data_IF_575873919787
#
_entry.id   IF_575873919787
#
_cell.length_a   1.000
_cell.length_b   1.000
_cell.length_c   1.000
_cell.angle_alpha   90.00
_cell.angle_beta   90.00
_cell.angle_gamma   90.00
#
_symmetry.space_group_name_H-M   'P 1'
#
loop_
_entity.id
_entity.type
_entity.pdbx_description
1 polymer ?
#
# COMPACT_ATOMS: atom_id res chain seq x y z
N UNK A 1 6.81 14.72 -24.64
CA UNK A 1 5.53 15.58 -24.17
C UNK A 1 5.60 15.80 -22.66
N UNK A 2 5.76 16.80 -22.19
CA UNK A 2 5.69 17.88 -21.07
C UNK A 2 4.79 17.01 -19.89
N UNK A 3 4.59 16.38 -19.05
CA UNK A 3 3.24 16.22 -18.25
C UNK A 3 4.51 16.10 -17.13
N UNK A 4 4.96 17.21 -16.55
CA UNK A 4 5.11 17.04 -14.39
C UNK A 4 3.84 17.86 -14.92
N UNK A 5 2.84 16.85 -14.72
CA UNK A 5 1.35 17.43 -14.15
C UNK A 5 1.01 17.82 -12.88
N UNK A 6 0.16 19.11 -12.80
CA UNK A 6 0.04 19.71 -11.06
C UNK A 6 0.18 18.87 -9.72
N UNK A 7 -0.21 17.59 -9.92
CA UNK A 7 -0.04 16.31 -8.96
C UNK A 7 1.41 15.87 -8.20
N UNK A 8 2.44 16.53 -9.34
CA UNK A 8 3.70 15.79 -8.79
C UNK A 8 4.27 17.20 -7.60
N UNK A 9 4.19 18.55 -8.10
CA UNK A 9 4.18 19.65 -7.55
C UNK A 9 3.37 19.51 -6.26
N UNK A 10 1.72 19.13 -6.15
CA UNK A 10 1.73 19.35 -5.21
C UNK A 10 1.64 17.94 -4.04
N UNK A 11 1.89 16.83 -4.51
CA UNK A 11 2.58 15.85 -3.84
C UNK A 11 4.42 16.82 -3.06
N UNK A 12 4.78 16.85 -3.76
CA UNK A 12 6.04 17.13 -3.45
C UNK A 12 5.68 18.30 -1.95
N UNK A 13 5.14 19.29 -1.99
CA UNK A 13 4.58 19.96 -1.43
C UNK A 13 3.84 19.63 -0.05
N UNK A 14 3.00 18.63 -0.36
CA UNK A 14 2.65 17.97 0.75
C UNK A 14 3.19 17.06 1.61
N UNK A 15 4.28 16.21 1.28
CA UNK A 15 5.81 15.63 1.51
C UNK A 15 6.12 16.43 2.86
N UNK A 16 6.76 17.88 1.62
CA UNK A 16 7.59 18.73 2.91
C UNK A 16 6.94 19.11 3.68
N UNK A 17 5.55 19.83 3.44
CA UNK A 17 4.30 20.40 4.77
C UNK A 17 4.40 19.20 5.84
N UNK A 18 4.32 18.09 5.64
CA UNK A 18 3.98 16.67 6.65
C UNK A 18 5.52 16.28 7.23
N UNK A 19 6.75 16.64 6.76
CA UNK A 19 8.24 16.50 7.19
C UNK A 19 8.51 17.43 7.93
N UNK A 20 7.91 19.03 7.39
CA UNK A 20 8.30 20.01 8.34
C UNK A 20 7.31 20.21 9.44
N UNK A 21 5.87 19.99 9.06
CA UNK A 21 4.99 19.83 10.89
C UNK A 21 5.97 18.66 11.83
N UNK A 22 5.88 17.43 11.28
CA UNK A 22 6.60 16.50 12.36
C UNK A 22 8.14 17.02 12.48
N UNK A 23 9.13 17.81 11.90
CA UNK A 23 10.19 18.07 12.91
C UNK A 23 9.73 19.19 13.83
N UNK A 24 8.98 20.08 13.66
CA UNK A 24 8.69 20.77 14.37
C UNK A 24 8.23 20.69 15.62
N UNK A 25 6.66 19.72 15.18
CA UNK A 25 6.01 19.00 16.28
C UNK A 25 7.33 18.47 17.57
N UNK A 26 8.21 17.44 16.70
CA UNK A 26 9.35 16.81 17.81
C UNK A 26 10.03 17.72 18.67
N UNK A 27 10.68 18.98 17.41
CA UNK A 27 11.37 19.76 18.13
C UNK A 27 10.90 20.89 19.53
N UNK A 28 9.42 20.68 19.44
CA UNK A 28 8.57 21.18 20.43
C UNK A 28 8.09 20.47 21.31
N UNK A 29 8.41 19.20 21.49
CA UNK A 29 7.97 17.88 22.26
C UNK A 29 8.18 18.09 23.55
N UNK A 30 9.51 18.47 24.25
CA UNK A 30 10.01 18.95 25.52
C UNK A 30 8.80 19.72 25.98
N UNK A 31 8.89 21.14 25.22
CA UNK A 31 7.85 22.42 25.72
C UNK A 31 6.20 22.10 25.93
N UNK A 32 5.63 20.63 25.20
CA UNK A 32 4.44 20.75 24.92
C UNK A 32 3.56 20.22 26.81
N UNK A 33 2.47 20.97 26.63
CA UNK A 33 1.68 20.28 27.72
C UNK A 33 1.30 18.58 27.97
N UNK A 34 1.72 18.19 28.88
CA UNK A 34 1.15 16.67 29.54
C UNK A 34 0.21 16.08 28.46
N UNK A 35 -0.50 16.79 27.85
CA UNK A 35 -1.60 15.95 27.55
C UNK A 35 -1.43 15.34 25.77
N UNK A 36 -0.08 15.90 25.59
CA UNK A 36 0.62 16.00 23.90
C UNK A 36 2.08 15.19 24.17
N UNK A 37 2.56 14.66 25.49
CA UNK A 37 3.82 14.15 25.84
C UNK A 37 3.84 12.83 26.03
N UNK A 38 2.35 12.47 26.39
CA UNK A 38 2.33 11.04 26.98
C UNK A 38 0.75 10.02 25.82
N UNK A 39 1.91 9.40 25.13
CA UNK A 39 0.83 8.28 24.35
C UNK A 39 -0.28 7.96 24.82
N UNK A 40 -1.51 8.24 24.72
CA UNK A 40 -2.91 7.64 25.19
C UNK A 40 -3.34 8.60 26.21
N UNK A 41 -2.79 9.91 26.87
CA UNK A 41 -3.46 10.75 27.02
C UNK A 41 -5.19 10.90 25.92
N UNK A 42 -6.16 11.71 26.20
CA UNK A 42 -7.11 11.79 25.95
C UNK A 42 -6.77 12.79 24.31
N UNK A 43 -5.88 13.59 24.07
CA UNK A 43 -5.83 14.25 23.29
C UNK A 43 -4.68 13.69 21.89
N UNK A 44 -3.77 12.69 22.37
CA UNK A 44 -3.16 12.06 21.87
C UNK A 44 -3.96 10.82 21.29
N UNK A 45 -4.82 10.80 22.03
CA UNK A 45 -6.21 9.31 21.70
C UNK A 45 -6.72 9.09 20.56
N UNK A 46 -7.44 10.57 20.61
CA UNK A 46 -8.42 11.32 19.99
C UNK A 46 -7.51 11.52 18.17
N UNK A 47 -6.09 11.65 18.21
CA UNK A 47 -5.37 12.08 17.28
C UNK A 47 -4.72 10.63 16.54
N UNK A 48 -4.74 10.07 17.73
CA UNK A 48 -4.34 8.17 17.37
C UNK A 48 -5.21 7.58 16.51
N UNK A 49 -7.05 7.67 17.28
CA UNK A 49 -8.29 7.37 16.43
C UNK A 49 -8.69 7.91 14.82
N UNK A 50 -8.12 9.25 15.30
CA UNK A 50 -8.40 10.38 13.74
C UNK A 50 -7.49 9.70 12.45
N UNK A 51 -5.68 9.40 12.89
CA UNK A 51 -5.01 8.97 12.85
C UNK A 51 -5.36 7.53 11.28
N UNK A 52 -5.29 6.74 12.40
CA UNK A 52 -6.07 5.18 12.30
C UNK A 52 -7.06 4.86 11.31
N UNK A 53 -8.31 5.87 11.57
CA UNK A 53 -9.47 6.14 10.47
C UNK A 53 -9.01 6.58 8.92
N UNK A 54 -7.79 7.63 8.72
CA UNK A 54 -7.28 8.31 7.58
C UNK A 54 -6.99 7.08 7.09
N UNK A 55 -5.84 6.41 7.91
CA UNK A 55 -4.98 5.27 7.43
C UNK A 55 -5.96 4.43 6.54
N UNK A 56 -7.01 3.67 7.64
CA UNK A 56 -8.03 2.78 6.65
C UNK A 56 -8.97 3.50 5.80
N UNK A 57 -8.94 4.66 4.95
CA UNK A 57 -9.90 5.67 3.86
C UNK A 57 -8.53 4.96 3.26
N UNK A 58 -7.43 5.25 3.46
CA UNK A 58 -6.29 5.12 2.74
C UNK A 58 -6.50 3.35 2.06
N UNK A 59 -5.95 2.63 2.95
CA UNK A 59 -6.50 1.27 2.68
C UNK A 59 -7.51 0.71 2.17
N UNK A 60 -8.61 1.30 1.91
CA UNK A 60 -9.91 1.69 1.57
C UNK A 60 -9.95 1.79 -0.20
N UNK A 61 -9.16 2.33 -0.96
CA UNK A 61 -8.66 2.52 -1.73
C UNK A 61 -8.36 1.38 -2.67
N UNK A 62 -8.10 0.13 -2.00
CA UNK A 62 -7.68 -0.85 -2.83
C UNK A 62 -8.69 -1.70 -2.79
N UNK A 63 -9.65 -1.82 -2.11
CA UNK A 63 -10.99 -1.87 -2.54
C UNK A 63 -11.84 -1.77 -3.81
N UNK A 64 -11.39 -0.26 -3.31
CA UNK A 64 -12.29 0.98 -5.03
C UNK A 64 -11.47 0.23 -6.07
N UNK A 65 -10.99 0.30 -5.86
CA UNK A 65 -9.73 -0.20 -7.21
C UNK A 65 -9.82 -1.44 -7.68
N UNK A 66 -10.11 -2.73 -6.62
CA UNK A 66 -10.03 -3.86 -7.25
C UNK A 66 -11.68 -4.29 -7.24
N UNK A 67 -12.81 -3.73 -6.93
CA UNK A 67 -14.08 -3.43 -7.45
C UNK A 67 -14.41 -3.57 -8.24
N UNK A 68 -13.90 -2.09 -8.84
CA UNK A 68 -14.43 -1.80 -10.23
C UNK A 68 -15.52 -0.76 -9.89
N UNK A 69 -16.03 -0.50 -8.39
CA UNK A 69 -17.27 0.30 -8.06
C UNK A 69 -16.95 1.58 -7.50
N UNK A 70 -16.04 2.05 -7.85
CA UNK A 70 -15.26 3.41 -6.92
C UNK A 70 -15.63 4.84 -7.91
N UNK A 71 -16.15 4.33 -9.19
CA UNK A 71 -15.95 6.07 -9.70
C UNK A 71 -14.53 6.16 -10.39
N UNK A 72 -14.55 7.50 -10.04
CA UNK A 72 -13.06 8.23 -11.47
C UNK A 72 -11.41 7.11 -10.01
N UNK A 73 -10.92 6.61 -10.55
CA UNK A 73 -9.52 6.51 -10.09
C UNK A 73 -8.59 6.84 -9.75
N UNK A 74 -8.70 8.37 -10.52
CA UNK A 74 -7.67 9.67 -10.02
C UNK A 74 -8.53 9.83 -8.29
N UNK A 75 -9.93 10.17 -8.42
CA UNK A 75 -9.73 10.83 -7.20
C UNK A 75 -9.28 10.20 -5.89
N UNK A 76 -10.18 8.71 -6.23
CA UNK A 76 -9.34 7.50 -5.27
C UNK A 76 -7.90 7.57 -5.49
N UNK A 77 -7.24 7.33 -6.42
CA UNK A 77 -5.95 7.96 -5.76
C UNK A 77 -5.41 9.20 -4.89
N UNK A 78 -5.53 10.12 -5.38
CA UNK A 78 -5.63 11.50 -4.70
C UNK A 78 -6.01 11.54 -3.49
N UNK A 79 -7.37 11.00 -2.78
CA UNK A 79 -7.91 10.84 -1.86
C UNK A 79 -6.60 9.57 -0.83
N UNK A 80 -6.91 8.60 -1.45
CA UNK A 80 -5.02 7.61 -0.85
C UNK A 80 -4.07 8.39 -0.33
N UNK A 81 -3.55 9.22 -1.37
CA UNK A 81 -2.57 10.14 -0.82
C UNK A 81 -2.34 11.09 0.37
N UNK A 82 -3.79 11.82 0.04
CA UNK A 82 -4.23 12.56 1.21
C UNK A 82 -4.44 12.62 2.65
N UNK A 83 -5.14 11.07 2.84
CA UNK A 83 -5.32 10.76 3.98
C UNK A 83 -4.34 9.95 5.06
N UNK A 84 -3.88 9.10 3.21
CA UNK A 84 -1.91 8.13 4.38
C UNK A 84 -1.44 9.18 4.61
N UNK A 85 -0.78 10.42 4.11
CA UNK A 85 0.42 11.53 4.49
C UNK A 85 -0.64 11.93 5.42
N UNK A 86 -2.04 12.27 5.48
CA UNK A 86 -2.24 12.97 7.12
C UNK A 86 -2.43 12.03 8.03
N UNK A 87 -3.18 11.01 7.78
CA UNK A 87 -2.93 9.58 8.77
C UNK A 87 -1.68 9.40 9.38
N UNK A 88 -0.51 9.61 8.61
CA UNK A 88 1.19 9.33 9.24
C UNK A 88 1.31 10.24 9.97
N UNK A 89 1.07 11.80 9.67
CA UNK A 89 1.42 13.01 10.33
C UNK A 89 0.62 12.48 11.80
N UNK A 90 -0.45 12.41 11.89
CA UNK A 90 -1.36 11.90 13.09
C UNK A 90 -0.64 10.76 14.02
N UNK A 91 -0.46 9.87 13.15
CA UNK A 91 0.21 8.13 13.67
C UNK A 91 1.47 8.76 14.57
N UNK A 92 2.39 9.80 13.82
CA UNK A 92 3.49 9.85 14.26
C UNK A 92 3.31 10.66 15.21
N UNK A 93 2.39 11.91 15.59
CA UNK A 93 2.23 12.83 16.80
C UNK A 93 1.92 11.99 18.15
N UNK A 94 0.85 10.92 17.18
CA UNK A 94 0.42 9.85 18.30
C UNK A 94 1.73 9.08 19.31
N UNK A 95 2.76 8.93 18.63
CA UNK A 95 3.34 8.05 19.24
C UNK A 95 4.47 8.98 20.82
N UNK A 96 4.17 10.15 20.58
CA UNK A 96 5.19 10.88 21.22
C UNK A 96 6.35 10.72 21.41
N UNK A 97 7.13 10.22 20.21
CA UNK A 97 8.93 9.95 20.13
C UNK A 97 9.00 8.63 20.85
N UNK A 98 7.64 8.09 21.65
CA UNK A 98 8.14 6.88 22.36
C UNK A 98 8.25 5.82 21.35
N UNK A 99 9.54 5.22 20.78
CA UNK A 99 9.77 4.13 19.95
C UNK A 99 10.05 2.79 20.27
N UNK A 100 10.17 3.00 21.69
CA UNK A 100 10.44 1.81 22.56
C UNK A 100 9.98 0.34 22.33
N UNK A 101 8.57 0.67 21.94
CA UNK A 101 7.53 -0.56 21.93
C UNK A 101 7.29 -1.46 20.72
N UNK A 102 6.30 -2.31 21.19
CA UNK A 102 5.85 -3.26 19.61
C UNK A 102 5.71 -2.04 18.52
N UNK A 103 4.50 -0.63 18.65
CA UNK A 103 4.30 0.18 17.57
C UNK A 103 5.40 1.04 16.53
N UNK A 104 6.79 0.47 17.54
CA UNK A 104 7.30 1.03 16.79
C UNK A 104 7.48 0.45 15.31
N UNK A 105 7.14 -0.87 15.52
CA UNK A 105 7.16 -1.38 13.47
C UNK A 105 6.57 -1.25 13.09
N UNK A 106 5.22 -0.74 13.60
CA UNK A 106 4.02 0.15 12.57
C UNK A 106 4.38 1.60 12.13
N UNK A 107 5.19 2.15 12.87
CA UNK A 107 6.25 3.68 12.60
C UNK A 107 6.70 3.03 11.46
N UNK A 108 7.82 2.68 11.26
CA UNK A 108 8.70 1.82 10.28
C UNK A 108 7.99 1.36 9.33
N UNK A 109 7.20 0.49 9.35
CA UNK A 109 5.63 0.16 7.84
C UNK A 109 5.70 1.32 7.31
N UNK A 110 4.84 2.28 7.94
CA UNK A 110 3.84 3.48 7.82
C UNK A 110 5.04 4.22 7.47
N UNK A 111 6.69 4.33 7.58
CA UNK A 111 7.68 5.21 6.65
C UNK A 111 8.04 4.66 5.80
N UNK A 112 8.06 2.98 5.71
CA UNK A 112 8.79 2.31 4.37
C UNK A 112 7.47 2.64 3.44
N UNK A 113 6.10 2.57 3.87
CA UNK A 113 4.93 2.78 2.93
C UNK A 113 5.56 4.41 2.40
N UNK A 114 5.38 5.39 2.91
CA UNK A 114 5.76 6.61 2.17
C UNK A 114 6.55 6.81 1.34
N UNK A 115 8.16 6.16 1.84
CA UNK A 115 9.07 6.67 1.37
C UNK A 115 9.07 5.33 -0.45
N UNK A 116 8.39 4.27 -0.52
CA UNK A 116 7.95 3.65 -1.08
C UNK A 116 6.90 4.58 -2.07
N UNK A 117 5.90 4.87 -1.94
CA UNK A 117 4.97 5.56 -2.34
C UNK A 117 5.66 7.18 -3.38
N UNK A 118 6.43 8.17 -2.81
CA UNK A 118 7.25 9.04 -2.98
C UNK A 118 8.55 8.46 -4.45
N UNK A 119 8.83 7.28 -3.89
CA UNK A 119 9.96 6.94 -5.02
C UNK A 119 9.00 6.45 -6.13
N UNK A 120 7.80 5.67 -6.34
CA UNK A 120 7.20 5.33 -6.88
C UNK A 120 6.52 6.52 -8.01
N UNK A 121 6.32 7.81 -7.39
CA UNK A 121 5.87 8.83 -8.41
C UNK A 121 6.83 9.62 -8.58
N UNK A 122 8.05 10.08 -7.78
CA UNK A 122 9.31 10.66 -8.68
C UNK A 122 9.78 10.16 -9.45
N UNK A 123 10.28 8.87 -9.17
CA UNK A 123 11.17 8.12 -9.97
C UNK A 123 10.57 6.45 -10.55
N UNK A 124 9.67 6.40 -10.26
CA UNK A 124 9.34 4.90 -10.95
C UNK A 124 8.49 5.12 -12.39
N UNK A 125 7.62 6.16 -12.09
CA UNK A 125 6.86 6.66 -12.83
C UNK A 125 7.69 6.88 -14.44
N UNK A 126 8.61 7.96 -14.21
CA UNK A 126 9.57 8.28 -15.09
C UNK A 126 10.16 7.00 -15.67
N UNK A 127 10.62 6.15 -15.20
CA UNK A 127 10.99 4.77 -15.80
C UNK A 127 10.45 3.96 -16.38
N UNK A 128 9.52 3.99 -15.37
CA UNK A 128 8.67 3.01 -16.35
C UNK A 128 8.28 3.40 -18.10
N UNK A 129 7.78 5.06 -18.09
CA UNK A 129 7.56 5.33 -19.33
C UNK A 129 9.04 4.78 -20.15
N UNK A 130 9.90 5.29 -19.52
CA UNK A 130 11.36 5.01 -20.67
C UNK A 130 11.65 3.50 -20.70
N UNK A 131 10.90 2.44 -20.00
CA UNK A 131 11.09 1.42 -20.31
C UNK A 131 10.02 1.05 -21.67
N UNK A 132 8.97 2.04 -21.44
CA UNK A 132 7.79 1.65 -22.43
C UNK A 132 8.36 2.09 -23.99
N UNK A 133 8.80 3.26 -23.78
CA UNK A 133 9.13 3.60 -24.91
C UNK A 133 11.25 3.12 -25.33
N UNK A 134 11.37 2.78 -25.09
CA UNK A 134 12.81 1.80 -25.28
C UNK A 134 12.61 0.39 -25.56
N UNK A 135 11.57 -0.50 -25.64
CA UNK A 135 11.10 -2.02 -25.69
C UNK A 135 10.69 -1.65 -27.23
N UNK A 136 12.13 -1.45 -27.98
CA UNK A 136 12.17 -1.89 -29.65
C UNK A 136 12.47 -3.23 -29.91
N UNK A 137 12.96 -4.08 -29.10
CA UNK A 137 13.78 -4.95 -28.99
C UNK A 137 12.74 -6.33 -28.68
N UNK A 138 11.84 -5.87 -27.66
CA UNK A 138 10.84 -7.07 -27.30
C UNK A 138 10.53 -7.58 -28.83
N UNK A 139 10.33 -6.98 -29.80
CA UNK A 139 9.73 -7.18 -31.22
C UNK A 139 10.30 -8.21 -31.70
N UNK A 140 12.23 -8.91 -31.66
CA UNK A 140 12.62 -9.77 -32.13
C UNK A 140 11.58 -11.33 -31.96
N UNK A 141 11.39 -11.65 -32.87
CA UNK A 141 11.12 -12.82 -33.18
C UNK A 141 10.96 -13.93 -32.16
N UNK A 142 10.18 -14.74 -30.73
CA UNK A 142 10.60 -15.67 -30.50
C UNK A 142 10.99 -16.51 -30.68
N UNK A 143 12.22 -17.44 -30.28
CA UNK A 143 12.73 -18.76 -30.52
C UNK A 143 11.50 -19.79 -30.63
N UNK A 144 11.62 -21.14 -31.63
CA UNK A 144 10.53 -21.79 -32.07
C UNK A 144 9.73 -22.69 -30.82
N UNK A 145 10.56 -22.97 -29.71
CA UNK A 145 10.69 -23.31 -28.41
C UNK A 145 10.09 -22.44 -27.07
N UNK A 146 10.16 -21.50 -27.63
CA UNK A 146 9.42 -20.17 -26.94
C UNK A 146 8.25 -19.84 -27.13
N UNK A 147 8.11 -19.96 -28.76
CA UNK A 147 6.36 -19.88 -29.13
C UNK A 147 5.55 -21.37 -28.72
N UNK A 148 6.00 -22.30 -28.71
CA UNK A 148 4.86 -23.79 -28.45
C UNK A 148 5.06 -23.64 -26.75
N UNK A 149 5.71 -22.98 -26.10
CA UNK A 149 5.57 -22.69 -24.63
C UNK A 149 4.57 -21.91 -24.20
N UNK A 150 4.81 -20.62 -25.24
CA UNK A 150 3.49 -19.59 -24.70
C UNK A 150 2.21 -20.11 -25.39
N UNK A 151 2.12 -20.97 -26.68
CA UNK A 151 0.94 -21.23 -27.38
C UNK A 151 0.20 -22.15 -26.14
N UNK A 152 1.19 -23.13 -25.39
CA UNK A 152 0.20 -23.97 -24.33
C UNK A 152 -0.17 -23.59 -23.10
N UNK A 153 0.39 -22.13 -22.77
CA UNK A 153 -0.11 -21.21 -21.41
C UNK A 153 -1.53 -20.27 -22.36
N UNK A 154 -1.22 -19.95 -23.30
CA UNK A 154 -2.20 -19.19 -23.87
C UNK A 154 -3.16 -20.18 -23.74
N UNK A 155 -3.81 -21.05 -24.20
CA UNK A 155 -4.48 -21.68 -24.82
C UNK A 155 -5.22 -22.27 -23.00
N UNK A 156 -4.13 -22.84 -22.50
CA UNK A 156 -4.91 -22.91 -20.59
C UNK A 156 -5.47 -21.85 -20.17
N UNK A 157 -4.59 -20.74 -20.28
CA UNK A 157 -5.19 -19.58 -19.84
C UNK A 157 -6.85 -19.39 -20.54
N UNK A 158 -7.00 -19.18 -22.02
CA UNK A 158 -8.55 -18.90 -22.66
C UNK A 158 -9.42 -20.07 -21.75
N UNK A 159 -9.31 -21.10 -21.74
CA UNK A 159 -9.50 -22.08 -21.18
C UNK A 159 -9.99 -21.67 -19.86
N UNK A 160 -9.27 -21.06 -18.44
CA UNK A 160 -9.68 -20.77 -17.46
C UNK A 160 -10.20 -19.50 -17.94
N UNK A 161 -10.06 -18.60 -18.71
CA UNK A 161 -10.64 -17.13 -18.76
C UNK A 161 -12.42 -17.16 -19.09
N UNK A 162 -12.62 -18.43 -19.71
CA UNK A 162 -14.26 -18.89 -20.11
C UNK A 162 -14.87 -19.42 -19.26
N UNK A 163 -14.07 -20.26 -18.28
CA UNK A 163 -14.65 -20.26 -16.70
C UNK A 163 -15.12 -19.33 -15.84
N UNK A 164 -13.78 -18.10 -15.84
CA UNK A 164 -13.97 -17.42 -14.94
C UNK A 164 -14.93 -16.21 -15.06
N UNK A 165 -14.43 -15.73 -16.23
CA UNK A 165 -15.65 -14.45 -17.48
C UNK A 165 -15.43 -14.42 -18.52
N UNK A 166 -16.72 -15.06 -18.92
CA UNK A 166 -16.52 -15.29 -20.45
C UNK A 166 -16.88 -14.15 -21.40
N UNK A 167 -16.92 -13.30 -20.62
CA UNK A 167 -16.90 -12.03 -21.20
C UNK A 167 -15.78 -10.87 -21.55
N UNK A 168 -14.77 -12.07 -20.29
CA UNK A 168 -13.49 -11.09 -20.44
C UNK A 168 -12.15 -11.35 -21.52
N UNK A 169 -11.15 -10.67 -22.23
CA UNK A 169 -10.31 -10.62 -22.92
C UNK A 169 -9.28 -10.80 -22.09
N UNK A 170 -8.36 -11.81 -22.84
CA UNK A 170 -6.89 -12.58 -21.98
C UNK A 170 -6.18 -11.34 -22.25
N UNK A 171 -6.19 -10.81 -23.28
CA UNK A 171 -4.95 -9.47 -23.03
C UNK A 171 -4.94 -8.26 -22.11
N UNK A 172 -6.85 -8.80 -21.70
CA UNK A 172 -7.04 -7.41 -20.50
C UNK A 172 -7.09 -7.33 -19.40
N UNK A 173 -7.15 -8.83 -19.70
CA UNK A 173 -8.18 -9.38 -18.11
C UNK A 173 -7.25 -9.58 -17.11
N UNK A 174 -7.63 -9.05 -15.39
CA UNK A 174 -6.91 -9.50 -14.49
C UNK A 174 -7.59 -10.13 -13.49
N UNK A 175 -7.48 -10.92 -12.83
CA UNK A 175 -8.43 -11.61 -11.80
C UNK A 175 -8.64 -10.31 -10.68
N UNK A 176 -10.33 -9.73 -10.67
CA UNK A 176 -10.40 -9.06 -9.72
C UNK A 176 -10.68 -9.26 -8.09
N UNK A 177 -11.37 -8.35 -7.17
CA UNK A 177 -11.78 -8.76 -5.98
C UNK A 177 -12.75 -9.99 -6.40
N UNK A 178 -13.81 -9.91 -6.66
CA UNK A 178 -14.25 -10.36 -6.92
C UNK A 178 -14.86 -11.57 -7.98
N UNK A 179 -13.55 -12.10 -8.64
CA UNK A 179 -13.17 -13.42 -8.93
C UNK A 179 -12.75 -14.25 -7.86
N UNK A 180 -11.83 -13.46 -6.69
CA UNK A 180 -11.30 -14.29 -5.78
C UNK A 180 -11.98 -14.68 -4.69
N UNK A 181 -13.06 -13.77 -4.70
CA UNK A 181 -14.24 -13.98 -3.82
C UNK A 181 -15.25 -15.36 -4.22
N UNK A 182 -15.64 -15.03 -5.36
CA UNK A 182 -16.28 -16.07 -6.11
C UNK A 182 -15.50 -17.86 -6.33
N UNK A 183 -14.71 -17.15 -7.15
CA UNK A 183 -13.85 -18.41 -7.74
C UNK A 183 -12.74 -18.41 -7.52
N UNK A 184 -12.07 -18.65 -6.11
CA UNK A 184 -10.92 -18.11 -5.37
C UNK A 184 -9.98 -19.46 -5.92
N UNK A 185 -10.01 -20.62 -6.28
CA UNK A 185 -9.35 -21.86 -6.96
C UNK A 185 -8.89 -21.30 -8.36
N UNK A 186 -10.05 -21.21 -9.22
CA UNK A 186 -9.66 -20.76 -10.92
C UNK A 186 -9.04 -19.57 -10.85
N UNK A 187 -9.05 -18.31 -10.08
CA UNK A 187 -8.63 -17.01 -9.73
C UNK A 187 -7.13 -17.42 -9.38
N UNK A 188 -6.72 -18.48 -8.64
CA UNK A 188 -5.52 -18.73 -8.58
C UNK A 188 -4.28 -19.31 -9.46
N UNK A 189 -5.28 -20.35 -10.00
CA UNK A 189 -5.21 -20.96 -11.29
C UNK A 189 -4.59 -20.00 -12.41
N UNK A 190 -5.55 -19.20 -12.77
CA UNK A 190 -5.15 -18.41 -14.15
C UNK A 190 -4.18 -17.24 -13.58
N UNK A 191 -4.18 -17.00 -12.30
CA UNK A 191 -2.85 -16.02 -11.79
C UNK A 191 -1.22 -16.85 -11.77
N UNK A 192 -1.11 -17.76 -11.80
CA UNK A 192 -0.27 -18.94 -11.39
C UNK A 192 0.17 -18.94 -13.06
N UNK A 193 -0.36 -19.02 -14.21
CA UNK A 193 -0.18 -19.10 -15.70
C UNK A 193 0.29 -17.79 -16.08
N UNK A 194 -0.66 -16.84 -15.71
CA UNK A 194 -0.07 -15.21 -16.28
C UNK A 194 1.54 -14.92 -15.39
N UNK A 195 1.63 -15.49 -14.65
CA UNK A 195 3.21 -15.25 -13.51
C UNK A 195 4.04 -16.02 -14.34
N UNK A 196 3.80 -17.71 -14.90
CA UNK A 196 4.84 -18.49 -15.86
C UNK A 196 4.67 -17.48 -17.27
N UNK A 197 3.95 -17.19 -17.56
CA UNK A 197 4.28 -16.54 -19.16
C UNK A 197 5.40 -15.30 -19.17
N UNK A 198 4.58 -14.22 -17.80
CA UNK A 198 5.56 -13.19 -17.68
C UNK A 198 6.74 -13.50 -17.19
N UNK A 199 6.95 -14.64 -16.72
CA UNK A 199 8.81 -15.29 -16.87
C UNK A 199 9.38 -15.82 -17.92
N UNK A 200 8.51 -16.52 -18.73
CA UNK A 200 8.96 -16.44 -20.11
C UNK A 200 9.72 -15.85 -20.79
N UNK A 201 8.44 -14.56 -20.93
CA UNK A 201 8.60 -13.56 -21.68
C UNK A 201 9.95 -12.66 -21.36
N UNK A 202 10.54 -13.07 -20.02
CA UNK A 202 11.74 -12.36 -19.24
C UNK A 202 11.38 -11.06 -19.15
N UNK A 203 9.88 -10.36 -18.90
CA UNK A 203 9.17 -9.04 -18.76
C UNK A 203 9.66 -8.67 -17.20
N UNK A 204 10.23 -9.34 -16.13
CA UNK A 204 10.85 -9.10 -14.93
C UNK A 204 12.52 -8.74 -15.18
N UNK A 205 13.26 -9.59 -15.90
CA UNK A 205 14.40 -9.20 -16.32
C UNK A 205 14.89 -7.95 -16.86
N UNK A 206 13.84 -7.64 -17.88
CA UNK A 206 14.38 -6.42 -18.50
C UNK A 206 14.22 -5.15 -17.86
N UNK A 207 13.64 -4.89 -16.38
CA UNK A 207 13.75 -4.48 -15.81
C UNK A 207 14.89 -3.99 -14.59
N UNK A 208 14.93 -3.08 -13.89
CA UNK A 208 15.94 -3.00 -12.79
C UNK A 208 14.63 -3.85 -11.33
N UNK A 209 15.65 -4.41 -10.58
CA UNK A 209 14.95 -4.90 -9.94
C UNK A 209 13.99 -4.42 -8.61
N UNK A 210 14.32 -2.46 -8.36
CA UNK A 210 12.95 -1.58 -8.29
C UNK A 210 11.94 -1.81 -8.71
N UNK A 211 12.13 -1.31 -9.77
CA UNK A 211 10.88 -1.36 -10.94
C UNK A 211 10.21 -3.12 -10.69
N UNK A 212 10.62 -4.10 -10.92
CA UNK A 212 10.34 -4.90 -10.66
C UNK A 212 9.27 -5.62 -9.60
N UNK A 213 9.50 -5.13 -8.19
CA UNK A 213 9.26 -5.72 -7.13
C UNK A 213 8.90 -4.81 -6.08
N UNK A 214 8.91 -3.25 -6.78
CA UNK A 214 8.19 -2.28 -5.29
C UNK A 214 7.12 -2.52 -5.34
N UNK A 215 6.16 -2.71 -6.44
CA UNK A 215 4.40 -2.76 -6.30
C UNK A 215 4.32 -4.15 -5.07
N UNK A 216 4.97 -4.78 -5.42
CA UNK A 216 4.79 -6.07 -4.45
C UNK A 216 5.17 -5.81 -2.81
N UNK A 217 6.82 -5.38 -3.04
CA UNK A 217 6.71 -4.80 -1.33
C UNK A 217 6.11 -3.92 -0.68
N UNK A 218 5.27 -2.88 -2.13
CA UNK A 218 4.71 -1.75 -1.40
C UNK A 218 2.81 -2.24 -0.61
N UNK A 219 2.69 -3.33 -1.61
CA UNK A 219 1.54 -4.25 -1.13
C UNK A 219 1.82 -4.89 0.24
N UNK A 220 2.65 -5.92 0.21
CA UNK A 220 3.39 -6.42 1.47
C UNK A 220 3.51 -5.46 2.71
N UNK A 221 4.09 -4.65 2.39
CA UNK A 221 4.34 -3.37 3.63
C UNK A 221 2.90 -3.20 4.16
N UNK A 222 1.91 -3.03 3.24
CA UNK A 222 0.68 -2.21 3.31
C UNK A 222 -0.30 -3.03 3.69
N UNK A 223 -0.10 -4.85 3.66
CA UNK A 223 -0.78 -5.59 4.43
C UNK A 223 -0.95 -5.88 6.06
N UNK A 224 0.42 -5.48 6.20
CA UNK A 224 1.95 -6.14 7.10
C UNK A 224 1.40 -4.74 8.68
N UNK A 225 1.50 -3.47 7.91
CA UNK A 225 1.02 -2.62 8.23
C UNK A 225 -0.58 -2.74 8.92
N UNK A 226 -1.46 -2.61 8.11
CA UNK A 226 -2.88 -3.07 8.28
C UNK A 226 -2.97 -3.97 9.06
N UNK A 227 -2.75 -5.08 9.29
CA UNK A 227 -3.14 -6.14 10.07
C UNK A 227 -2.25 -5.26 11.40
N UNK A 228 -1.12 -5.24 11.73
CA UNK A 228 -0.47 -4.52 12.85
C UNK A 228 -1.43 -3.07 13.62
N UNK A 229 -1.69 -2.65 12.77
CA UNK A 229 -2.66 -1.26 12.88
C UNK A 229 -4.07 -1.37 13.62
N UNK A 230 -4.71 -2.56 13.04
CA UNK A 230 -5.88 -3.28 13.50
C UNK A 230 -5.25 -4.27 14.73
N UNK A 231 -4.46 -5.09 14.69
CA UNK A 231 -4.20 -5.81 16.11
C UNK A 231 -3.90 -4.51 16.88
N UNK A 232 -2.68 -3.41 17.12
CA UNK A 232 -2.57 -2.68 17.76
C UNK A 232 -4.16 -1.94 18.63
N UNK A 233 -4.93 -1.57 17.82
CA UNK A 233 -5.96 -1.12 18.21
C UNK A 233 -6.66 -1.89 19.19
N UNK A 234 -7.16 -3.35 18.75
CA UNK A 234 -7.62 -4.30 18.98
C UNK A 234 -7.29 -4.35 20.66
N UNK A 235 -5.69 -5.13 20.38
CA UNK A 235 -5.05 -4.87 22.01
C UNK A 235 -5.23 -3.82 22.69
N UNK A 236 -4.97 -2.50 22.88
CA UNK A 236 -4.99 -1.31 23.94
C UNK A 236 -6.52 -1.16 24.26
N UNK A 237 -7.37 -1.55 23.19
CA UNK A 237 -9.19 -1.42 23.43
C UNK A 237 -9.71 -2.93 24.37
N UNK A 238 -9.39 -4.09 23.86
CA UNK A 238 -9.70 -5.16 24.75
C UNK A 238 -8.88 -5.79 25.61
N UNK A 239 -7.86 -5.55 25.80
CA UNK A 239 -6.69 -6.37 26.04
C UNK A 239 -5.90 -5.35 26.95
N UNK A 240 -6.38 -3.94 27.78
CA UNK A 240 -5.80 -3.01 28.31
C UNK A 240 -4.69 -3.49 29.44
N UNK A 241 -4.69 -4.27 30.09
CA UNK A 241 -3.98 -5.11 31.35
C UNK A 241 -2.55 -5.68 30.73
N UNK A 242 -2.71 -6.46 29.96
CA UNK A 242 -2.22 -6.83 28.82
C UNK A 242 -0.76 -5.72 28.29
N UNK A 243 -1.53 -4.42 27.63
CA UNK A 243 -0.77 -3.67 26.75
C UNK A 243 -0.23 -2.84 27.99
N UNK A 244 -0.91 -2.50 29.37
CA UNK A 244 0.01 -2.06 30.49
C UNK A 244 1.31 -2.79 31.07
N UNK A 245 1.29 -3.67 31.10
CA UNK A 245 2.72 -4.53 31.79
C UNK A 245 2.24 -4.37 32.56
N UNK A 246 0.97 -4.35 33.55
CA UNK A 246 1.07 -4.46 34.93
C UNK A 246 0.86 -2.83 35.33
N UNK A 247 1.15 -1.60 34.72
CA UNK A 247 1.16 -0.33 34.83
C UNK A 247 -0.01 0.13 35.28
N UNK A 248 -0.50 1.36 35.59
CA UNK A 248 -1.84 1.77 35.94
C UNK A 248 -2.51 2.27 34.42
N UNK A 249 -3.59 1.39 33.71
CA UNK A 249 -3.75 2.06 32.47
C UNK A 249 -4.86 3.35 33.04
N UNK A 250 -4.29 4.30 31.53
CA UNK A 250 -4.65 5.81 31.87
C UNK A 250 -5.61 6.30 30.44
N UNK A 251 -5.63 5.06 29.56
CA UNK A 251 -6.18 5.09 28.06
C UNK A 251 -7.38 4.77 28.41
N UNK A 252 -8.53 5.18 27.01
CA UNK A 252 -9.52 4.99 27.48
C UNK A 252 -9.66 3.38 26.75
N UNK A 253 -10.11 2.38 27.35
CA UNK A 253 -10.54 0.96 27.09
C UNK A 253 -11.90 0.66 27.16
N UNK A 254 -12.16 -0.97 26.84
CA UNK A 254 -13.17 -1.48 27.28
C UNK A 254 -13.11 -2.76 28.04
N UNK A 255 -11.99 -3.24 28.06
CA UNK A 255 -11.39 -4.44 28.73
C UNK A 255 -9.91 -4.43 29.22
N UNK A 256 -9.73 -4.52 30.45
CA UNK A 256 -8.37 -4.54 30.69
C UNK A 256 -7.84 -5.91 31.65
N UNK A 257 -8.24 -7.26 30.62
CA UNK A 257 -7.96 -8.93 30.75
C UNK A 257 -6.26 -8.88 30.81
#
# INVERSE_FOLDING_TARGET
MNRSGPGDRLLARLIFAAGAALVTHFALLPDLPDDWRRPGSPALYLTGAAGGLLLLVSAGFLLAKRTGRGGSPVRWFEAHVLTGTLGAVLAAVHSAGRLRYAPALLLLALAGLLALGVWARLRGSRRMAATFAGKVESLLAPGPRLRDQLSVILREKELLLARLDPSAREGTFSPTLAHWLRRPRLSMAYARLAGEESRLLGARRAVPPGQAYWRRVHIALAVLFLAGLLGHAAVVTFFAGYAAGGEKIYWWHLAAW
#
